data_IF_162014005414
#
_entry.id   IF_162014005414
#
_cell.length_a   1.000
_cell.length_b   1.000
_cell.length_c   1.000
_cell.angle_alpha   90.00
_cell.angle_beta   90.00
_cell.angle_gamma   90.00
#
_symmetry.space_group_name_H-M   'P 1'
#
loop_
_entity.id
_entity.type
_entity.pdbx_description
1 polymer ?
#
# COMPACT_ATOMS: atom_id res chain seq x y z
N UNK A 1 -20.61 -23.32 1.33
CA UNK A 1 -21.84 -22.50 2.13
C UNK A 1 -20.74 -21.31 3.14
N UNK A 2 -19.42 -20.85 2.54
CA UNK A 2 -18.68 -19.80 2.99
C UNK A 2 -19.26 -18.87 2.09
N UNK A 3 -20.00 -17.59 2.59
CA UNK A 3 -20.74 -16.59 1.88
C UNK A 3 -21.71 -16.65 1.91
N UNK A 4 -22.94 -16.85 2.49
CA UNK A 4 -24.54 -16.99 3.00
C UNK A 4 -24.51 -16.05 4.14
N UNK A 5 -23.89 -15.82 4.89
CA UNK A 5 -24.24 -15.33 6.13
C UNK A 5 -23.23 -13.61 5.63
N UNK A 6 -22.49 -13.33 4.85
CA UNK A 6 -21.88 -12.51 4.40
C UNK A 6 -23.01 -11.66 3.32
N UNK A 7 -23.53 -12.06 2.40
CA UNK A 7 -24.52 -12.18 1.60
C UNK A 7 -25.49 -11.68 1.99
N UNK A 8 -26.24 -12.12 3.13
CA UNK A 8 -27.71 -11.43 3.75
C UNK A 8 -27.25 -10.20 3.98
N UNK A 9 -26.27 -9.74 4.91
CA UNK A 9 -25.99 -8.57 5.21
C UNK A 9 -25.83 -7.67 4.20
N UNK A 10 -24.64 -7.69 3.44
CA UNK A 10 -24.46 -6.98 2.02
C UNK A 10 -25.78 -6.34 0.93
N UNK A 11 -27.04 -7.71 0.80
CA UNK A 11 -28.33 -7.56 0.59
C UNK A 11 -29.06 -6.37 1.70
N UNK A 12 -29.53 -6.39 2.22
CA UNK A 12 -29.61 -5.71 3.52
C UNK A 12 -29.26 -4.09 3.31
N UNK A 13 -27.79 -4.27 3.32
CA UNK A 13 -27.02 -2.90 3.10
C UNK A 13 -27.16 -2.33 1.29
N UNK A 14 -28.50 -2.49 0.84
CA UNK A 14 -28.34 -2.16 -0.63
C UNK A 14 -27.52 -1.88 -1.74
N UNK A 15 -26.43 -3.34 -1.27
CA UNK A 15 -25.19 -3.41 -2.11
C UNK A 15 -23.82 -2.58 -1.76
N UNK A 16 -23.49 -1.63 -0.67
CA UNK A 16 -22.82 -1.30 0.07
C UNK A 16 -21.50 -2.47 0.16
N UNK A 17 -20.20 -2.29 -0.09
CA UNK A 17 -19.28 -3.11 -0.49
C UNK A 17 -18.68 -2.95 1.29
N UNK A 18 -18.67 -4.28 2.17
CA UNK A 18 -18.30 -4.43 2.85
C UNK A 18 -16.57 -5.49 3.24
N UNK A 19 -15.64 -4.88 3.75
CA UNK A 19 -14.40 -5.50 3.99
C UNK A 19 -14.28 -6.29 5.28
N UNK A 20 -14.10 -7.55 5.39
CA UNK A 20 -13.95 -8.54 6.23
C UNK A 20 -12.10 -8.08 7.19
N UNK A 21 -11.91 -7.76 7.86
CA UNK A 21 -10.93 -7.24 8.52
C UNK A 21 -10.42 -8.52 9.39
N UNK A 22 -9.16 -8.75 9.89
CA UNK A 22 -8.64 -9.31 10.83
C UNK A 22 -8.16 -8.40 12.05
N UNK A 23 -8.47 -8.67 13.44
CA UNK A 23 -8.19 -7.91 14.18
C UNK A 23 -6.74 -8.10 14.97
N UNK A 24 -6.12 -7.55 15.19
CA UNK A 24 -4.87 -7.72 16.07
C UNK A 24 -4.64 -6.27 17.31
N UNK A 25 -3.99 -6.94 18.24
CA UNK A 25 -3.82 -6.34 19.82
C UNK A 25 -2.30 -5.37 19.30
N UNK A 26 -1.72 -5.66 18.34
CA UNK A 26 -0.44 -5.36 18.04
C UNK A 26 -0.70 -4.00 16.35
N UNK A 27 -0.76 -2.70 17.05
CA UNK A 27 -1.06 -1.25 16.12
C UNK A 27 -0.53 -2.08 14.87
N UNK A 28 0.59 -2.27 14.47
CA UNK A 28 1.24 -2.01 13.11
C UNK A 28 0.62 -2.98 12.21
N UNK A 29 -0.18 -4.23 13.10
CA UNK A 29 -0.45 -5.44 12.16
C UNK A 29 -1.70 -4.64 11.75
N UNK A 30 -2.96 -3.77 13.03
CA UNK A 30 -4.21 -3.74 13.00
C UNK A 30 -3.95 -2.57 11.99
N UNK A 31 -3.67 -1.94 11.54
CA UNK A 31 -3.51 -0.87 10.65
C UNK A 31 -3.38 -1.40 9.02
N UNK A 32 -1.85 -2.01 9.01
CA UNK A 32 -2.09 -2.92 7.85
C UNK A 32 -2.79 -3.57 7.26
N UNK A 33 -4.12 -4.38 8.47
CA UNK A 33 -5.17 -4.93 7.83
C UNK A 33 -6.24 -4.06 7.97
N UNK A 34 -6.30 -3.10 8.24
CA UNK A 34 -7.41 -2.22 8.22
C UNK A 34 -7.89 -1.60 6.78
N UNK A 35 -6.10 -1.37 5.87
CA UNK A 35 -6.25 -0.90 4.47
C UNK A 35 -6.40 -1.66 3.13
N UNK A 36 -6.96 -2.72 3.98
CA UNK A 36 -7.29 -3.91 2.66
C UNK A 36 -8.50 -3.28 2.24
N UNK A 37 -8.17 -4.10 0.64
CA UNK A 37 -7.60 -4.57 0.07
C UNK A 37 -6.23 -4.24 -0.59
N UNK A 38 -5.84 -3.14 0.04
CA UNK A 38 -4.19 -2.51 -0.60
C UNK A 38 -3.09 -3.30 0.73
N UNK A 39 -2.20 -3.52 -0.68
CA UNK A 39 -0.98 -3.83 0.08
C UNK A 39 0.21 -3.28 1.15
N UNK A 40 -0.04 -3.27 1.88
CA UNK A 40 1.11 -2.22 2.62
C UNK A 40 2.29 -2.94 2.96
N UNK A 41 3.30 -2.26 2.43
CA UNK A 41 5.16 -2.42 2.93
C UNK A 41 5.18 -2.92 4.17
N UNK A 42 4.96 -1.75 4.75
CA UNK A 42 5.55 -1.31 6.28
C UNK A 42 4.68 -0.50 6.72
N UNK A 43 4.32 -0.60 7.93
CA UNK A 43 3.87 0.47 8.89
C UNK A 43 4.72 1.00 9.87
N UNK A 44 4.82 2.63 10.52
CA UNK A 44 5.37 3.05 10.96
C UNK A 44 5.02 3.52 12.57
N UNK A 45 4.90 3.44 13.52
CA UNK A 45 4.30 4.33 15.00
C UNK A 45 5.34 5.49 14.79
N UNK A 46 4.77 6.71 14.27
CA UNK A 46 5.42 7.87 14.68
C UNK A 46 5.75 8.78 16.51
N UNK A 47 3.76 8.48 16.36
CA UNK A 47 3.78 9.10 17.92
C UNK A 47 2.56 7.71 18.49
N UNK A 48 2.45 7.42 19.58
CA UNK A 48 1.81 6.59 20.17
C UNK A 48 0.84 7.73 20.93
N UNK A 49 0.92 8.26 21.78
CA UNK A 49 0.25 9.72 22.60
C UNK A 49 -0.81 10.30 21.70
N UNK A 50 -0.23 10.68 20.72
CA UNK A 50 -1.24 11.63 19.36
C UNK A 50 -1.92 10.48 18.30
N UNK A 51 -1.14 8.96 18.77
CA UNK A 51 -2.00 7.96 17.50
C UNK A 51 -1.45 7.78 16.33
N UNK A 52 -0.51 8.47 16.05
CA UNK A 52 0.03 8.89 14.00
C UNK A 52 0.98 7.46 13.77
N UNK A 53 0.39 7.38 12.56
CA UNK A 53 1.09 6.01 12.13
C UNK A 53 1.75 6.38 10.56
N UNK A 54 2.70 6.25 10.00
CA UNK A 54 2.99 6.57 8.66
C UNK A 54 2.79 4.72 8.03
N UNK A 55 2.21 4.65 6.42
CA UNK A 55 2.14 3.56 5.85
C UNK A 55 2.91 3.85 4.93
N UNK A 56 3.62 2.72 4.51
CA UNK A 56 4.60 2.37 2.96
C UNK A 56 3.89 1.81 1.96
N UNK A 57 3.70 2.11 1.60
CA UNK A 57 2.71 1.35 0.07
C UNK A 57 3.38 1.79 -1.37
N UNK A 58 3.35 0.78 -2.37
CA UNK A 58 4.35 0.44 -3.63
C UNK A 58 3.22 1.72 -4.14
N UNK A 59 4.01 2.27 -5.33
CA UNK A 59 3.01 3.70 -6.11
C UNK A 59 1.69 2.40 -6.51
N UNK A 60 1.70 1.31 -6.95
CA UNK A 60 0.63 0.84 -7.87
C UNK A 60 -0.11 0.81 -6.89
N UNK A 61 0.21 0.75 -5.45
CA UNK A 61 -1.12 0.83 -4.08
C UNK A 61 -1.59 1.48 -3.73
N UNK A 62 -0.98 2.57 -3.93
CA UNK A 62 -1.07 4.06 -3.35
C UNK A 62 -2.42 4.78 -3.50
N UNK A 63 -2.78 4.39 -4.17
CA UNK A 63 -4.21 4.70 -4.99
C UNK A 63 -5.55 4.12 -4.54
N UNK A 64 -4.90 2.56 -4.37
CA UNK A 64 -6.15 1.96 -3.20
C UNK A 64 -6.32 2.11 -2.11
N UNK A 65 -5.00 2.11 -1.71
CA UNK A 65 -4.91 2.37 0.08
C UNK A 65 -5.37 4.03 0.36
N UNK A 66 -5.68 4.52 -0.54
CA UNK A 66 -6.30 6.15 -0.34
C UNK A 66 -7.58 5.81 -0.08
N UNK A 67 -8.58 5.11 -1.32
CA UNK A 67 -9.58 5.13 -1.83
C UNK A 67 -10.25 6.20 -2.84
N UNK A 68 -11.45 6.06 -2.81
CA UNK A 68 -12.00 6.56 -4.06
C UNK A 68 -12.35 8.32 -2.85
N UNK A 69 -11.65 8.98 -3.38
CA UNK A 69 -11.96 10.47 -1.94
C UNK A 69 -11.43 10.00 -0.92
N UNK A 70 -10.24 9.44 -0.36
CA UNK A 70 -9.83 9.22 0.32
C UNK A 70 -10.64 8.43 1.68
N UNK A 71 -11.75 7.26 1.03
CA UNK A 71 -12.68 6.49 1.58
C UNK A 71 -11.69 5.40 2.93
N UNK A 72 -10.85 4.67 1.88
CA UNK A 72 -10.71 3.63 2.31
C UNK A 72 -9.77 3.98 3.59
N UNK A 73 -8.84 4.93 3.63
CA UNK A 73 -7.85 5.73 4.86
C UNK A 73 -8.64 6.29 5.43
N UNK A 74 -9.45 6.90 5.34
CA UNK A 74 -10.34 7.30 6.45
C UNK A 74 -11.46 6.36 7.21
N UNK A 75 -11.87 5.45 6.69
CA UNK A 75 -12.33 4.37 7.17
C UNK A 75 -11.29 3.36 8.30
N UNK A 76 -10.13 3.33 7.22
CA UNK A 76 -9.10 2.07 8.43
C UNK A 76 -8.43 3.16 9.49
N UNK A 77 -8.84 4.30 9.21
CA UNK A 77 -8.13 5.55 10.63
C UNK A 77 -9.34 5.39 11.71
N UNK A 78 -10.94 5.52 11.09
CA UNK A 78 -11.62 5.58 12.46
C UNK A 78 -11.95 4.03 12.94
N UNK A 79 -11.82 3.19 12.40
CA UNK A 79 -11.61 1.87 12.86
C UNK A 79 -10.44 1.42 13.75
N UNK A 80 -9.24 2.03 13.43
CA UNK A 80 -8.20 1.80 14.52
C UNK A 80 -7.91 2.35 15.23
N UNK A 81 -8.32 4.14 15.17
CA UNK A 81 -8.67 5.15 15.78
C UNK A 81 -6.76 5.79 15.68
N UNK A 82 -6.50 5.39 14.90
CA UNK A 82 -5.52 5.74 13.99
C UNK A 82 -4.89 7.08 13.32
N UNK A 83 -4.44 8.45 13.00
CA UNK A 83 -4.07 9.12 12.09
C UNK A 83 -3.15 8.05 11.16
N UNK A 84 -3.06 8.13 10.00
CA UNK A 84 -2.74 7.36 8.79
C UNK A 84 -2.33 8.15 7.94
N UNK A 85 -1.14 8.40 7.46
CA UNK A 85 -0.09 9.05 6.75
C UNK A 85 0.23 8.11 5.67
N UNK A 86 -0.26 8.00 4.56
CA UNK A 86 0.16 7.17 3.49
C UNK A 86 1.15 7.58 2.53
N UNK A 87 2.42 6.83 2.21
CA UNK A 87 3.22 7.35 1.53
C UNK A 87 3.97 6.39 0.39
N UNK A 88 4.66 6.96 -0.71
CA UNK A 88 4.93 5.98 -1.14
C UNK A 88 6.28 5.27 -0.76
N UNK A 89 6.84 4.36 -1.25
CA UNK A 89 8.50 3.12 -1.06
C UNK A 89 9.00 4.42 -2.25
N UNK A 90 10.43 5.04 -1.63
CA UNK A 90 11.03 5.48 -2.78
C UNK A 90 11.62 4.05 -3.35
N UNK A 91 11.78 3.95 -4.76
CA UNK A 91 12.30 3.41 -5.76
C UNK A 91 13.23 3.80 -6.23
N UNK A 92 14.52 3.41 -4.78
CA UNK A 92 16.02 3.42 -5.75
C UNK A 92 16.16 2.58 -6.77
N UNK A 93 15.80 2.96 -7.90
CA UNK A 93 16.03 2.56 -9.26
C UNK A 93 17.78 2.47 -9.26
N UNK A 94 18.19 1.24 -8.66
CA UNK A 94 19.01 1.07 -9.68
C UNK A 94 19.49 0.80 -10.68
N UNK A 95 19.77 1.88 -11.35
CA UNK A 95 20.12 1.35 -13.10
C UNK A 95 21.46 0.87 -12.82
N UNK A 96 22.03 -0.34 -12.87
CA UNK A 96 22.65 -0.78 -13.26
C UNK A 96 22.75 -0.33 -15.03
N UNK A 97 23.60 0.91 -15.21
CA UNK A 97 24.32 0.79 -16.31
C UNK A 97 24.97 -0.28 -16.90
N UNK A 98 24.71 -1.38 -17.31
CA UNK A 98 26.27 -2.23 -18.19
C UNK A 98 26.51 -1.47 -19.57
N UNK A 99 27.58 -0.98 -18.70
CA UNK A 99 28.81 -1.06 -19.59
C UNK A 99 29.41 -1.24 -20.67
N UNK A 100 28.30 -1.26 -22.23
CA UNK A 100 28.80 -2.28 -23.31
C UNK A 100 29.23 -1.30 -24.07
N UNK A 101 30.49 -1.15 -23.66
CA UNK A 101 31.96 -0.35 -24.93
C UNK A 101 31.43 -1.10 -25.93
N UNK A 102 31.29 0.56 -27.06
CA UNK A 102 31.28 -0.09 -28.33
C UNK A 102 32.65 -0.08 -28.89
N UNK A 103 32.57 -1.51 -29.87
CA UNK A 103 33.99 -2.04 -29.93
C UNK A 103 34.86 -0.63 -31.04
N UNK A 104 35.93 -0.47 -30.83
CA UNK A 104 36.74 0.40 -31.82
C UNK A 104 37.46 -0.51 -32.96
N UNK A 105 36.39 0.33 -33.67
CA UNK A 105 36.74 0.11 -35.66
C UNK A 105 37.68 1.90 -35.76
N UNK A 106 39.00 1.68 -35.43
CA UNK A 106 39.68 2.61 -35.98
C UNK A 106 40.42 2.33 -37.57
N UNK A 107 39.84 2.72 -38.32
CA UNK A 107 40.11 2.35 -39.49
C UNK A 107 41.50 2.37 -40.07
N UNK A 108 41.69 1.16 -40.56
CA UNK A 108 43.21 0.88 -41.30
C UNK A 108 43.97 2.16 -42.15
N UNK A 109 44.50 2.90 -42.07
CA UNK A 109 45.39 3.91 -42.36
C UNK A 109 46.54 3.28 -43.39
N UNK A 110 46.44 2.94 -44.87
CA UNK A 110 47.58 2.59 -45.44
C UNK A 110 48.69 2.58 -45.15
N UNK A 111 49.95 2.03 -45.12
CA UNK A 111 51.00 1.38 -45.84
C UNK A 111 51.18 0.19 -45.88
#
# INVERSE_FOLDING_TARGET
QRGARVNAVIDELHGEKIDIIEWSANDEKFIASALSPAKVDSVEILDRDERRAKVTVKAEQQSLAIGKGGQNVRLAAKLTLWKIDIVQSETNAVIEISDDEPGDDTENVSQ
#
